data_IF_986459601256
#
_entry.id   IF_986459601256
#
_cell.length_a   1.000
_cell.length_b   1.000
_cell.length_c   1.000
_cell.angle_alpha   90.00
_cell.angle_beta   90.00
_cell.angle_gamma   90.00
#
_symmetry.space_group_name_H-M   'P 1'
#
loop_
_entity.id
_entity.type
_entity.pdbx_description
1 polymer ?
#
# COMPACT_ATOMS: atom_id res chain seq x y z
N UNK A 1 5.59 -7.06 -9.04
CA UNK A 1 3.90 -7.44 -9.58
C UNK A 1 3.74 -5.71 -10.80
N UNK A 2 3.11 -5.91 -11.82
CA UNK A 2 3.05 -4.79 -12.90
C UNK A 2 1.92 -3.83 -12.49
N UNK A 3 2.31 -2.92 -11.63
CA UNK A 3 0.87 -1.69 -11.84
C UNK A 3 0.19 -0.96 -13.15
N UNK A 4 -0.74 -0.74 -13.39
CA UNK A 4 -1.52 -0.42 -15.04
C UNK A 4 -2.05 0.97 -14.29
N UNK A 5 -1.34 1.68 -15.30
CA UNK A 5 -2.22 3.20 -15.30
C UNK A 5 -3.81 3.91 -14.72
N UNK A 6 -4.77 2.33 -15.12
CA UNK A 6 -5.68 2.68 -14.62
C UNK A 6 -5.70 2.18 -13.37
N UNK A 7 -5.31 1.43 -13.13
CA UNK A 7 -4.72 1.03 -11.66
C UNK A 7 -4.22 2.31 -10.39
N UNK A 8 -3.55 2.79 -11.18
CA UNK A 8 -3.18 4.47 -10.11
C UNK A 8 -3.99 5.27 -10.21
N UNK A 9 -4.79 4.96 -11.48
CA UNK A 9 -5.74 6.50 -11.71
C UNK A 9 -7.27 5.95 -10.39
N UNK A 10 -7.50 4.24 -10.61
CA UNK A 10 -8.42 4.16 -9.41
C UNK A 10 -7.93 4.70 -7.95
N UNK A 11 -6.58 4.20 -7.64
CA UNK A 11 -6.39 4.54 -6.19
C UNK A 11 -5.85 6.09 -5.50
N UNK A 12 -5.83 7.01 -6.81
CA UNK A 12 -5.82 8.43 -6.56
C UNK A 12 -7.22 8.57 -6.91
N UNK A 13 -8.22 8.48 -7.29
CA UNK A 13 -9.77 8.61 -7.26
C UNK A 13 -9.83 8.44 -5.07
N UNK A 14 -9.55 7.18 -5.03
CA UNK A 14 -9.83 6.64 -3.76
C UNK A 14 -9.39 7.98 -2.68
N UNK A 15 -7.81 8.20 -2.96
CA UNK A 15 -7.23 8.86 -2.14
C UNK A 15 -7.42 10.10 -2.29
N UNK A 16 -8.83 10.66 -3.35
CA UNK A 16 -8.72 12.58 -4.05
C UNK A 16 -7.31 13.13 -4.38
N UNK A 17 -6.27 12.50 -4.60
CA UNK A 17 -5.57 12.90 -5.76
C UNK A 17 -5.73 12.95 -7.46
N UNK A 18 -5.09 14.35 -7.94
CA UNK A 18 -5.04 14.32 -9.41
C UNK A 18 -4.09 14.61 -9.34
N UNK A 19 -3.99 13.85 -11.34
CA UNK A 19 -2.38 13.57 -11.73
C UNK A 19 -2.92 14.07 -12.75
N UNK A 20 -1.48 14.48 -13.81
CA UNK A 20 -1.71 14.62 -15.08
C UNK A 20 -1.37 13.24 -15.82
N UNK A 21 -1.82 12.84 -17.00
CA UNK A 21 -1.46 11.87 -17.86
C UNK A 21 0.00 11.19 -17.47
N UNK A 22 1.15 12.55 -17.87
CA UNK A 22 2.58 11.87 -17.99
C UNK A 22 2.74 11.83 -16.13
N UNK A 23 2.55 12.33 -15.10
CA UNK A 23 2.30 11.47 -13.64
C UNK A 23 1.89 10.78 -13.59
N UNK A 24 0.65 9.83 -13.66
CA UNK A 24 0.51 8.69 -13.81
C UNK A 24 0.72 7.32 -14.16
N UNK A 25 1.63 7.46 -15.71
CA UNK A 25 2.49 6.96 -16.39
C UNK A 25 4.02 6.39 -15.00
N UNK A 26 4.49 7.73 -14.83
CA UNK A 26 5.63 7.58 -13.95
C UNK A 26 5.33 6.82 -12.35
N UNK A 27 4.12 7.01 -11.78
CA UNK A 27 3.72 7.12 -10.51
C UNK A 27 3.22 5.10 -11.06
N UNK A 28 3.17 4.74 -12.15
CA UNK A 28 3.01 3.15 -12.26
C UNK A 28 4.22 2.62 -12.02
N UNK A 29 4.90 2.98 -12.59
CA UNK A 29 6.52 3.05 -12.63
C UNK A 29 7.01 2.60 -11.22
N UNK A 30 7.17 3.89 -10.55
CA UNK A 30 7.51 4.15 -9.09
C UNK A 30 6.76 3.00 -8.60
N UNK A 31 5.37 2.87 -8.43
CA UNK A 31 4.38 2.14 -7.37
C UNK A 31 4.93 0.71 -8.13
N UNK A 32 4.83 -0.13 -8.88
CA UNK A 32 5.64 -1.57 -9.27
C UNK A 32 6.88 -1.46 -8.66
N UNK A 33 7.61 -0.53 -8.58
CA UNK A 33 9.00 -0.81 -8.02
C UNK A 33 8.85 -0.75 -6.55
N UNK A 34 7.96 -0.14 -5.74
CA UNK A 34 7.77 -0.54 -4.52
C UNK A 34 7.18 -1.33 -3.99
N UNK A 35 5.89 -2.08 -4.59
CA UNK A 35 5.25 -3.51 -4.61
C UNK A 35 6.13 -4.48 -4.48
N UNK A 36 6.87 -4.46 -5.91
CA UNK A 36 8.50 -5.32 -5.93
C UNK A 36 9.32 -5.58 -4.83
N UNK A 37 9.54 -4.09 -4.14
CA UNK A 37 10.88 -4.26 -2.46
C UNK A 37 9.53 -5.21 -1.72
N UNK A 38 8.64 -4.87 -1.51
CA UNK A 38 7.25 -5.13 -0.50
C UNK A 38 7.06 -6.72 -0.79
N UNK A 39 7.18 -7.11 -2.02
CA UNK A 39 7.22 -8.66 -2.14
C UNK A 39 7.59 -8.85 -1.09
N UNK A 40 9.15 -8.85 -0.90
CA UNK A 40 10.40 -9.21 -0.08
C UNK A 40 10.18 -10.22 1.84
N UNK A 41 8.69 -9.12 2.11
CA UNK A 41 8.09 -9.96 2.76
C UNK A 41 7.49 -11.40 2.65
N UNK A 42 7.29 -11.52 1.59
CA UNK A 42 6.36 -13.01 1.27
C UNK A 42 7.28 -13.71 2.03
N UNK A 43 8.31 -14.23 1.68
CA UNK A 43 9.24 -14.94 1.96
C UNK A 43 9.24 -15.40 3.64
N UNK A 44 8.66 -14.55 4.23
CA UNK A 44 8.84 -14.93 5.66
C UNK A 44 7.17 -15.52 6.35
N UNK A 45 7.03 -17.12 7.00
CA UNK A 45 5.80 -17.81 7.11
C UNK A 45 5.53 -16.70 8.53
N UNK A 46 4.14 -16.38 8.07
CA UNK A 46 3.42 -15.29 8.97
C UNK A 46 2.14 -16.07 9.83
N UNK A 47 1.98 -17.71 9.53
CA UNK A 47 0.90 -18.05 9.78
C UNK A 47 0.21 -18.28 11.02
N UNK A 48 1.20 -18.49 11.95
CA UNK A 48 0.91 -18.21 13.39
C UNK A 48 0.86 -16.70 14.29
N UNK A 49 1.38 -15.84 13.55
CA UNK A 49 1.65 -14.75 14.38
C UNK A 49 0.06 -13.58 14.01
N UNK A 50 -0.50 -13.70 15.02
CA UNK A 50 -1.41 -12.53 15.11
C UNK A 50 -0.82 -11.00 14.49
N UNK A 51 -1.59 -10.10 13.84
CA UNK A 51 -1.42 -9.07 12.95
C UNK A 51 -1.34 -7.71 14.31
N UNK A 52 -0.37 -7.07 14.22
CA UNK A 52 -0.21 -5.75 15.74
C UNK A 52 -0.30 -4.67 15.04
N UNK A 53 -1.99 -4.44 15.57
CA UNK A 53 -2.86 -3.12 15.24
C UNK A 53 -2.21 -2.09 16.12
N UNK A 54 -2.01 -2.22 17.50
CA UNK A 54 -1.40 -0.73 18.31
C UNK A 54 0.05 -2.30 18.84
N UNK A 55 0.98 -1.25 19.21
CA UNK A 55 2.10 -1.35 20.43
C UNK A 55 1.92 -1.18 21.45
N UNK A 56 1.35 -0.79 21.91
CA UNK A 56 0.51 -0.99 23.41
C UNK A 56 -0.68 -1.60 23.32
N UNK A 57 -1.36 -1.99 25.09
CA UNK A 57 -2.31 -2.74 24.86
C UNK A 57 -2.98 -1.58 25.33
N UNK A 58 -4.56 -1.20 24.75
CA UNK A 58 -4.74 -0.68 25.22
C UNK A 58 -6.28 -0.29 25.56
N UNK A 59 -6.71 -0.43 26.86
CA UNK A 59 -7.78 -0.47 26.93
C UNK A 59 -8.13 0.65 28.00
N UNK A 60 -10.15 0.43 28.20
CA UNK A 60 -10.83 2.12 28.73
C UNK A 60 -10.76 3.10 28.06
N UNK A 61 -10.48 3.32 26.65
CA UNK A 61 -10.37 4.65 26.72
C UNK A 61 -11.43 5.80 26.86
N UNK A 62 -12.18 5.77 27.79
CA UNK A 62 -13.43 6.74 28.28
C UNK A 62 -13.11 8.42 27.94
N UNK A 63 -14.04 8.98 27.51
CA UNK A 63 -14.21 10.70 27.18
C UNK A 63 -14.01 11.33 28.51
#
# INVERSE_FOLDING_TARGET
>A
MSVSRDDVRHVAQLARLDFSAEEEAQMADELSRILDYVDKLDELDTSGVPPMSHVLDVTNVFR
#
